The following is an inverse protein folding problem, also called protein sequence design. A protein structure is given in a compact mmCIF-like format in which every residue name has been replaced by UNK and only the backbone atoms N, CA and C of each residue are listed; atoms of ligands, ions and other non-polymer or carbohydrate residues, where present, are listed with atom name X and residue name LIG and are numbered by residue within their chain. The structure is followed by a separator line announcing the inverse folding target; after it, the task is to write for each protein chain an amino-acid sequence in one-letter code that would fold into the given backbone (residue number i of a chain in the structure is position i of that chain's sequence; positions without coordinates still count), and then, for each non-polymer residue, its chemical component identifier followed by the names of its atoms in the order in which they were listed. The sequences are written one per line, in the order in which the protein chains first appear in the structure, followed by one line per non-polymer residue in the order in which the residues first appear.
data_IF_800285437922
#
_entry.id   IF_800285437922
#
_cell.length_a   1.000
_cell.length_b   1.000
_cell.length_c   1.000
_cell.angle_alpha   90.00
_cell.angle_beta   90.00
_cell.angle_gamma   90.00
#
_symmetry.space_group_name_H-M   'P 1'
#
loop_
_entity.id
_entity.type
_entity.pdbx_description
1 polymer ?
#
# COMPACT_ATOMS: atom_id res chain seq x y z
N UNK A 1 26.20 32.73 -14.42
CA UNK A 1 24.62 33.10 -14.82
C UNK A 1 24.26 31.62 -15.59
N UNK A 2 22.81 30.85 -14.44
CA UNK A 2 22.45 29.80 -14.63
C UNK A 2 20.92 30.29 -14.67
N UNK A 3 20.41 30.40 -15.74
CA UNK A 3 19.17 30.09 -16.04
C UNK A 3 18.33 29.31 -15.39
N UNK A 4 17.55 29.82 -14.46
CA UNK A 4 16.21 29.05 -13.82
C UNK A 4 15.04 28.58 -14.51
N UNK A 5 14.40 27.65 -15.43
CA UNK A 5 13.36 27.68 -15.81
C UNK A 5 12.41 27.20 -15.02
N UNK A 6 11.57 28.00 -15.08
CA UNK A 6 10.02 27.93 -14.03
C UNK A 6 8.90 27.15 -14.93
N UNK A 7 8.76 26.22 -14.81
CA UNK A 7 7.75 25.93 -15.37
C UNK A 7 6.34 26.24 -14.74
N UNK A 8 5.36 26.88 -15.40
CA UNK A 8 3.97 27.47 -14.69
C UNK A 8 3.11 25.66 -15.12
N UNK A 9 1.85 25.73 -14.11
CA UNK A 9 0.91 24.10 -14.57
C UNK A 9 -0.02 25.00 -15.77
N UNK A 10 -0.58 26.34 -15.85
CA UNK A 10 -1.01 26.60 -16.85
C UNK A 10 -0.64 26.53 -18.33
N UNK A 11 -0.40 25.87 -19.09
CA UNK A 11 0.59 26.26 -20.48
C UNK A 11 0.08 25.01 -21.12
N UNK A 12 -0.80 24.16 -20.86
CA UNK A 12 -1.29 23.20 -21.35
C UNK A 12 -2.17 22.87 -22.38
N UNK A 13 -3.24 23.50 -21.76
CA UNK A 13 -4.21 24.02 -22.56
C UNK A 13 -4.82 24.83 -23.82
N UNK A 14 -3.77 24.59 -24.47
CA UNK A 14 -3.92 25.91 -25.48
C UNK A 14 -3.22 25.44 -26.85
N UNK A 15 -3.54 24.20 -27.46
CA UNK A 15 -2.87 24.15 -28.64
C UNK A 15 -2.74 22.82 -30.21
N UNK A 16 -4.47 22.71 -29.88
CA UNK A 16 -4.54 21.93 -31.35
C UNK A 16 -5.69 22.61 -32.10
N UNK A 17 -4.97 23.01 -33.49
CA UNK A 17 -5.92 24.21 -34.82
C UNK A 17 -7.17 23.30 -35.42
N UNK A 18 -8.01 23.81 -35.38
CA UNK A 18 -8.99 23.18 -36.66
C UNK A 18 -7.86 23.26 -38.13
N UNK A 19 -7.98 22.19 -38.84
CA UNK A 19 -7.82 22.44 -40.40
C UNK A 19 -8.90 21.45 -40.61
N UNK A 20 -10.20 21.72 -41.49
CA UNK A 20 -11.50 21.38 -42.09
C UNK A 20 -11.57 20.37 -42.90
N UNK A 21 -12.52 20.31 -43.09
CA UNK A 21 -13.00 18.88 -44.15
C UNK A 21 -14.41 18.89 -44.21
N UNK A 22 -15.08 19.38 -44.93
CA UNK A 22 -16.80 19.06 -44.88
C UNK A 22 -16.79 17.93 -46.16
N UNK A 23 -17.39 17.13 -45.15
CA UNK A 23 -18.52 15.89 -46.07
C UNK A 23 -19.90 15.36 -45.34
N UNK A 24 -20.70 15.74 -45.79
CA UNK A 24 -22.71 15.70 -45.41
C UNK A 24 -22.61 14.56 -46.22
N UNK A 25 -23.01 13.41 -45.60
CA UNK A 25 -23.45 12.39 -45.77
C UNK A 25 -24.87 11.64 -44.66
N UNK A 26 -26.07 12.46 -45.15
CA UNK A 26 -27.03 12.25 -44.68
C UNK A 26 -27.59 10.80 -44.72
N UNK A 27 -27.63 10.08 -44.00
CA UNK A 27 -28.31 8.71 -43.81
C UNK A 27 -29.35 8.87 -42.51
N UNK A 28 -30.55 8.49 -43.11
CA UNK A 28 -31.73 8.12 -42.21
C UNK A 28 -31.77 6.72 -41.52
N UNK A 29 -31.48 6.77 -40.59
CA UNK A 29 -31.74 5.82 -39.46
C UNK A 29 -32.97 5.35 -39.19
N UNK A 30 -33.77 4.70 -39.53
CA UNK A 30 -35.01 4.67 -38.91
C UNK A 30 -35.03 4.49 -37.35
N UNK A 31 -35.52 4.97 -36.38
CA UNK A 31 -35.86 5.03 -35.15
C UNK A 31 -37.06 3.76 -34.62
N UNK A 32 -36.54 2.44 -34.95
CA UNK A 32 -37.11 1.19 -34.44
C UNK A 32 -36.97 1.53 -32.79
N UNK A 33 -38.17 1.98 -32.30
CA UNK A 33 -38.44 1.70 -30.41
C UNK A 33 -38.06 0.77 -30.17
N UNK A 34 -37.20 -0.05 -29.65
CA UNK A 34 -37.00 -1.05 -28.81
C UNK A 34 -37.23 -0.59 -27.50
N UNK A 35 -38.00 -0.83 -26.65
CA UNK A 35 -38.44 -0.34 -25.34
C UNK A 35 -37.66 -1.67 -24.55
N UNK A 36 -36.40 -0.95 -24.36
CA UNK A 36 -35.59 -2.45 -23.01
C UNK A 36 -36.06 -1.99 -21.96
N UNK A 37 -37.08 -3.09 -21.67
CA UNK A 37 -37.88 -3.38 -20.28
C UNK A 37 -36.67 -3.97 -19.50
N UNK A 38 -36.18 -3.35 -18.60
CA UNK A 38 -35.63 -3.33 -17.78
C UNK A 38 -36.05 -5.19 -17.11
N UNK A 39 -35.98 -6.18 -18.09
CA UNK A 39 -35.81 -7.48 -16.66
C UNK A 39 -35.30 -7.22 -15.53
N UNK A 40 -35.77 -6.21 -14.20
CA UNK A 40 -35.76 -7.27 -12.98
C UNK A 40 -35.68 -8.45 -12.74
N UNK A 41 -34.38 -8.91 -13.54
CA UNK A 41 -33.82 -10.54 -12.48
C UNK A 41 -33.69 -10.13 -11.16
N UNK A 42 -34.81 -10.21 -10.41
CA UNK A 42 -34.28 -10.36 -8.88
C UNK A 42 -33.80 -11.93 -8.84
N UNK A 43 -33.10 -11.93 -8.15
CA UNK A 43 -32.15 -13.17 -7.75
C UNK A 43 -32.80 -12.93 -6.33
N UNK A 44 -33.81 -13.57 -6.15
CA UNK A 44 -33.73 -14.24 -4.98
C UNK A 44 -32.84 -15.16 -4.98
N UNK A 45 -31.98 -14.65 -3.94
CA UNK A 45 -30.65 -15.58 -3.44
C UNK A 45 -31.78 -16.52 -2.40
N UNK A 46 -31.86 -17.61 -3.20
CA UNK A 46 -32.65 -18.55 -2.04
C UNK A 46 -31.46 -18.83 -0.66
N UNK A 47 -31.69 -17.88 0.02
CA UNK A 47 -30.73 -18.15 1.46
C UNK A 47 -31.04 -19.57 2.17
N UNK A 48 -32.16 -20.15 1.74
CA UNK A 48 -32.92 -21.03 2.07
C UNK A 48 -31.51 -22.54 2.41
N UNK A 49 -30.48 -22.55 1.90
CA UNK A 49 -29.91 -23.92 1.37
C UNK A 49 -28.15 -23.59 1.74
N UNK A 50 -27.65 -22.08 2.87
CA UNK A 50 -26.91 -22.44 3.57
C UNK A 50 -26.87 -23.58 4.73
N UNK A 51 -26.77 -24.65 4.65
CA UNK A 51 -26.49 -25.26 5.64
C UNK A 51 -25.86 -24.69 6.87
N UNK A 52 -26.28 -23.99 7.83
CA UNK A 52 -25.80 -23.14 8.78
C UNK A 52 -25.86 -24.96 9.53
N UNK A 53 -24.76 -25.40 9.76
CA UNK A 53 -24.43 -26.22 11.13
C UNK A 53 -24.87 -25.47 12.43
N UNK A 54 -25.96 -25.90 12.66
CA UNK A 54 -26.34 -25.83 14.07
C UNK A 54 -25.63 -25.87 15.00
N UNK A 55 -25.09 -24.24 14.98
CA UNK A 55 -24.15 -24.16 16.12
C UNK A 55 -25.28 -23.62 17.04
N UNK A 56 -25.49 -24.75 17.69
CA UNK A 56 -26.85 -24.81 18.95
C UNK A 56 -26.60 -23.43 19.59
N UNK A 57 -28.02 -22.95 20.46
CA UNK A 57 -28.20 -21.79 20.92
C UNK A 57 -26.68 -21.32 21.30
N UNK A 58 -26.30 -20.90 21.38
CA UNK A 58 -24.70 -20.46 22.05
C UNK A 58 -24.97 -18.55 22.02
N UNK A 59 -24.66 -18.19 23.00
CA UNK A 59 -25.16 -16.76 24.13
C UNK A 59 -23.92 -15.89 23.35
N UNK A 60 -23.69 -14.72 23.18
CA UNK A 60 -22.85 -13.53 23.17
C UNK A 60 -21.85 -14.03 23.99
N UNK A 61 -22.47 -14.42 25.35
CA UNK A 61 -21.14 -14.60 26.32
C UNK A 61 -19.96 -15.98 25.84
N UNK A 62 -20.66 -16.22 25.63
CA UNK A 62 -20.65 -17.64 24.93
C UNK A 62 -19.53 -17.72 23.88
N UNK A 63 -20.07 -17.19 22.91
CA UNK A 63 -19.22 -16.86 21.35
C UNK A 63 -17.94 -16.11 21.88
N UNK A 64 -18.13 -14.80 22.71
CA UNK A 64 -16.92 -14.20 23.14
C UNK A 64 -16.29 -14.98 23.71
N UNK A 65 -16.29 -15.78 24.38
CA UNK A 65 -15.52 -16.52 25.52
C UNK A 65 -14.40 -17.18 24.76
N UNK A 66 -15.61 -18.05 23.50
CA UNK A 66 -14.51 -18.91 22.57
C UNK A 66 -13.77 -18.53 21.66
N UNK A 67 -14.31 -16.79 21.22
CA UNK A 67 -13.20 -15.99 20.38
C UNK A 67 -12.05 -15.75 21.22
N UNK A 68 -12.01 -15.42 22.64
CA UNK A 68 -10.83 -14.84 23.29
C UNK A 68 -10.00 -16.36 23.62
N UNK A 69 -10.30 -17.59 23.89
CA UNK A 69 -9.32 -18.55 23.90
C UNK A 69 -9.34 -18.90 22.93
N UNK A 70 -9.75 -18.48 21.55
CA UNK A 70 -8.70 -18.38 20.63
C UNK A 70 -7.89 -18.12 19.99
N UNK A 71 -8.29 -16.34 20.27
CA UNK A 71 -7.14 -15.74 20.49
C UNK A 71 -5.75 -15.78 21.36
N UNK A 72 -6.09 -15.69 22.46
CA UNK A 72 -5.40 -16.28 23.46
C UNK A 72 -4.20 -18.05 23.19
N UNK A 73 -4.66 -18.47 22.61
CA UNK A 73 -4.07 -19.89 22.34
C UNK A 73 -3.04 -19.54 21.10
N UNK A 74 -2.99 -18.35 20.57
CA UNK A 74 -2.00 -17.78 19.73
C UNK A 74 -1.06 -17.42 20.57
N UNK A 75 -0.03 -17.66 21.25
CA UNK A 75 0.35 -16.91 22.35
C UNK A 75 1.20 -15.95 20.99
N UNK A 76 1.56 -14.97 20.59
CA UNK A 76 1.94 -14.05 19.84
C UNK A 76 3.42 -14.16 20.43
N UNK A 77 4.21 -15.31 19.25
CA UNK A 77 5.54 -15.46 19.43
C UNK A 77 6.16 -14.63 19.02
N UNK A 78 6.23 -13.64 19.05
CA UNK A 78 6.94 -12.64 18.47
C UNK A 78 8.59 -12.53 18.47
N UNK A 79 8.93 -13.37 19.51
CA UNK A 79 10.60 -13.14 19.98
C UNK A 79 11.43 -14.38 18.21
N UNK A 80 11.74 -13.28 17.89
CA UNK A 80 12.78 -13.60 16.73
C UNK A 80 12.07 -13.92 15.52
N UNK A 81 10.62 -13.64 15.39
CA UNK A 81 9.68 -13.84 14.04
C UNK A 81 9.90 -12.54 13.61
N UNK A 82 8.93 -11.65 14.15
CA UNK A 82 8.64 -10.44 13.28
C UNK A 82 8.18 -9.06 14.54
N UNK A 83 8.36 -7.91 13.96
CA UNK A 83 7.82 -6.55 14.67
C UNK A 83 8.98 -6.82 16.12
N UNK A 84 10.25 -6.97 15.74
CA UNK A 84 11.29 -6.90 16.80
C UNK A 84 11.68 -5.91 16.83
N UNK A 85 12.26 -4.82 17.22
CA UNK A 85 12.82 -3.02 17.81
C UNK A 85 14.20 -3.05 16.58
N UNK A 86 13.89 -2.31 15.60
CA UNK A 86 15.44 -1.76 14.91
C UNK A 86 15.91 -1.29 15.96
N UNK A 87 17.32 -1.23 16.44
CA UNK A 87 18.05 0.13 17.00
C UNK A 87 18.33 0.63 15.72
N UNK A 88 18.76 2.10 15.91
CA UNK A 88 19.59 3.04 15.13
C UNK A 88 20.61 2.84 15.34
N UNK A 89 21.87 3.10 13.99
CA UNK A 89 22.87 3.43 14.33
C UNK A 89 23.14 4.77 14.65
N UNK A 90 23.71 5.47 15.30
CA UNK A 90 24.12 6.96 15.67
C UNK A 90 25.11 7.57 15.21
N UNK A 91 24.38 8.85 13.97
CA UNK A 91 25.85 9.45 13.48
C UNK A 91 25.31 11.06 13.82
N UNK A 92 26.53 11.13 14.77
CA UNK A 92 26.03 12.53 15.77
C UNK A 92 24.62 12.48 15.81
N UNK A 93 23.71 13.23 16.07
CA UNK A 93 22.25 13.25 16.69
C UNK A 93 21.45 12.83 15.46
N UNK A 94 22.19 12.11 13.97
CA UNK A 94 20.98 11.50 13.53
C UNK A 94 20.96 9.72 13.78
N UNK A 95 19.26 9.79 13.74
CA UNK A 95 19.37 8.23 14.13
C UNK A 95 19.60 7.40 12.42
N UNK A 96 20.10 6.59 12.49
CA UNK A 96 19.87 5.79 10.98
C UNK A 96 19.65 4.79 11.30
N UNK A 97 18.65 3.77 9.82
CA UNK A 97 18.07 3.26 9.92
C UNK A 97 18.26 2.39 8.95
N UNK A 98 18.78 1.05 8.79
CA UNK A 98 18.87 0.46 7.51
C UNK A 98 17.80 -0.87 7.71
N UNK A 99 17.45 -0.42 6.43
CA UNK A 99 15.98 -1.25 5.76
C UNK A 99 16.37 -2.16 4.70
N UNK A 100 16.01 -3.35 4.49
CA UNK A 100 15.94 -4.11 3.51
C UNK A 100 14.72 -4.53 2.68
N UNK A 101 14.35 -4.45 1.39
CA UNK A 101 13.18 -4.97 1.03
C UNK A 101 13.49 -6.46 0.28
N UNK A 102 13.07 -7.35 0.85
CA UNK A 102 13.30 -8.53 0.21
C UNK A 102 12.12 -9.82 0.10
N UNK A 103 12.43 -10.57 -0.72
CA UNK A 103 11.67 -11.63 -1.34
C UNK A 103 11.82 -12.66 -0.32
N UNK A 104 10.91 -12.92 0.87
CA UNK A 104 11.49 -14.57 1.77
C UNK A 104 10.58 -15.34 1.23
N UNK A 105 10.27 -16.77 1.63
CA UNK A 105 9.66 -17.43 2.31
C UNK A 105 9.01 -17.46 3.33
N UNK A 106 7.76 -16.87 3.65
CA UNK A 106 7.48 -16.79 4.91
C UNK A 106 6.69 -17.99 5.61
N UNK A 107 6.65 -18.77 6.86
CA UNK A 107 5.69 -19.15 7.48
C UNK A 107 4.42 -18.71 7.93
N UNK A 108 3.66 -18.52 7.77
CA UNK A 108 2.67 -17.93 8.38
C UNK A 108 1.65 -18.79 9.33
N UNK A 109 1.91 -19.93 9.20
CA UNK A 109 0.68 -21.13 9.89
C UNK A 109 1.43 -22.17 9.92
N UNK A 110 2.14 -22.98 10.88
CA UNK A 110 3.13 -24.08 11.14
C UNK A 110 3.01 -25.04 9.93
N UNK A 111 4.08 -25.44 9.17
CA UNK A 111 4.31 -26.12 8.55
C UNK A 111 3.48 -25.60 7.00
N UNK A 112 3.05 -24.31 7.27
CA UNK A 112 2.73 -23.59 5.92
C UNK A 112 3.37 -22.49 5.10
N UNK A 113 3.95 -22.60 4.64
CA UNK A 113 4.93 -21.65 3.87
C UNK A 113 4.17 -20.78 1.98
N UNK A 114 4.82 -19.32 2.54
CA UNK A 114 4.17 -18.56 1.22
C UNK A 114 5.63 -17.46 0.98
N UNK A 115 5.39 -17.34 -0.34
CA UNK A 115 6.50 -15.69 -1.04
C UNK A 115 6.06 -14.51 -0.13
N UNK A 116 6.73 -13.84 0.01
CA UNK A 116 6.19 -12.79 1.26
C UNK A 116 7.07 -11.34 1.07
N UNK A 117 6.51 -10.62 0.56
CA UNK A 117 7.82 -9.44 0.88
C UNK A 117 7.95 -8.83 1.92
N UNK A 118 9.24 -8.48 2.17
CA UNK A 118 9.25 -8.20 3.55
C UNK A 118 9.97 -7.29 4.27
N UNK A 119 10.03 -6.48 5.29
CA UNK A 119 11.13 -5.45 5.78
C UNK A 119 12.05 -6.26 6.74
N UNK A 120 13.80 -6.23 6.05
CA UNK A 120 14.66 -7.08 7.34
C UNK A 120 14.56 -8.24 6.96
N UNK A 121 13.92 -9.26 5.95
CA UNK A 121 13.61 -10.03 6.20
C UNK A 121 12.24 -11.39 7.36
N UNK A 122 12.09 -10.50 7.75
CA UNK A 122 10.50 -10.72 8.36
C UNK A 122 9.03 -10.04 8.70
N UNK A 123 8.30 -10.61 8.80
CA UNK A 123 6.69 -10.33 8.53
C UNK A 123 6.05 -10.64 10.12
N UNK A 124 5.77 -9.52 10.51
CA UNK A 124 5.46 -8.40 10.31
C UNK A 124 6.98 -7.93 10.24
N UNK A 125 7.54 -6.63 9.29
CA UNK A 125 8.12 -5.76 9.80
C UNK A 125 8.89 -5.55 10.76
N UNK A 126 10.20 -5.27 10.98
CA UNK A 126 10.71 -4.46 12.38
C UNK A 126 9.97 -3.12 12.72
N UNK A 127 9.70 -3.41 14.28
CA UNK A 127 9.19 -1.76 14.61
C UNK A 127 10.42 -0.70 14.70
N UNK A 128 9.72 0.35 14.23
CA UNK A 128 10.65 1.70 14.60
C UNK A 128 10.10 2.52 15.71
N UNK A 129 11.34 3.15 16.55
CA UNK A 129 10.58 3.61 17.86
C UNK A 129 11.25 4.94 17.50
N UNK A 130 10.91 6.34 17.40
CA UNK A 130 11.23 7.68 17.08
C UNK A 130 10.42 8.72 18.04
N UNK A 131 11.02 9.53 18.56
CA UNK A 131 10.73 11.00 19.48
C UNK A 131 9.87 11.78 18.12
N UNK A 132 9.32 12.65 18.57
CA UNK A 132 9.21 14.10 17.95
C UNK A 132 10.12 14.90 18.01
N UNK A 133 10.90 15.49 16.97
CA UNK A 133 12.26 16.02 16.90
C UNK A 133 13.39 15.16 16.62
N UNK A 134 13.37 14.02 16.51
CA UNK A 134 14.66 13.41 16.10
C UNK A 134 14.90 13.39 14.76
N UNK A 135 15.75 13.36 14.60
CA UNK A 135 16.61 13.63 12.63
C UNK A 135 16.87 12.11 12.49
N UNK A 136 16.01 11.67 11.49
CA UNK A 136 16.49 10.30 11.08
C UNK A 136 17.03 9.79 9.73
N UNK A 137 17.16 9.04 9.48
CA UNK A 137 17.97 8.56 8.37
C UNK A 137 17.70 7.34 8.07
N UNK A 138 17.07 7.47 7.02
CA UNK A 138 16.43 5.34 6.94
C UNK A 138 17.09 5.22 5.38
N UNK A 139 18.40 4.21 5.33
CA UNK A 139 18.70 3.82 4.17
C UNK A 139 17.97 2.39 3.54
N UNK A 140 17.00 3.06 2.75
CA UNK A 140 16.26 1.50 2.15
C UNK A 140 16.90 0.99 0.84
N UNK A 141 16.95 0.05 1.06
CA UNK A 141 17.93 -1.19 -0.14
C UNK A 141 16.75 -2.05 -0.41
N UNK A 142 17.08 -2.11 -1.77
CA UNK A 142 16.28 -2.99 -2.71
C UNK A 142 16.77 -4.19 -3.59
N UNK A 143 16.17 -5.49 -2.55
CA UNK A 143 17.27 -6.73 -2.75
C UNK A 143 15.52 -7.54 -3.47
N UNK A 144 14.40 -7.12 -4.02
CA UNK A 144 13.26 -7.66 -4.82
C UNK A 144 13.81 -7.34 -6.01
N UNK A 145 13.03 -8.52 -6.92
CA UNK A 145 13.74 -8.24 -8.72
C UNK A 145 12.90 -7.19 -9.25
N UNK A 146 11.89 -6.83 -8.19
CA UNK A 146 11.05 -5.51 -8.93
C UNK A 146 11.47 -3.88 -8.17
N UNK A 147 11.10 -3.16 -9.08
CA UNK A 147 11.54 -1.68 -8.26
C UNK A 147 10.11 -1.54 -7.27
N UNK A 148 10.64 -0.86 -5.94
CA UNK A 148 9.67 -0.53 -5.05
C UNK A 148 9.76 1.27 -4.33
N UNK A 149 9.39 1.61 -3.23
CA UNK A 149 9.16 2.85 -2.81
C UNK A 149 9.12 2.52 -1.24
N UNK A 150 9.45 3.48 -0.48
CA UNK A 150 8.85 3.28 1.21
C UNK A 150 7.72 4.18 1.03
N UNK A 151 6.96 4.88 1.96
CA UNK A 151 5.74 5.75 1.36
C UNK A 151 5.33 5.60 3.28
N UNK A 152 5.75 7.02 3.90
CA UNK A 152 5.37 6.91 5.28
C UNK A 152 4.31 7.75 5.42
N UNK A 153 3.62 6.82 6.06
CA UNK A 153 2.44 6.80 5.66
C UNK A 153 1.49 7.91 7.26
N UNK A 154 1.08 8.29 7.17
CA UNK A 154 0.77 9.24 8.90
C UNK A 154 1.73 10.27 8.80
N UNK A 155 3.19 10.26 8.63
CA UNK A 155 3.97 11.57 9.08
C UNK A 155 3.92 12.75 8.13
N UNK A 156 4.50 13.42 8.95
CA UNK A 156 4.55 14.89 7.80
C UNK A 156 5.66 15.30 7.38
N UNK A 157 6.35 14.58 6.38
CA UNK A 157 7.50 14.74 5.40
C UNK A 157 7.90 15.47 4.55
N UNK A 158 8.81 16.02 4.00
CA UNK A 158 9.30 16.35 2.80
C UNK A 158 8.67 15.55 1.78
N UNK A 159 8.08 16.56 0.91
CA UNK A 159 7.55 16.18 -0.39
C UNK A 159 8.14 15.43 -1.36
N UNK A 160 9.59 15.59 -1.22
CA UNK A 160 10.76 14.53 -1.79
C UNK A 160 10.89 13.23 -1.15
N UNK A 161 10.65 13.14 0.09
CA UNK A 161 10.70 12.39 0.84
C UNK A 161 9.39 11.33 1.07
N UNK A 162 8.00 11.38 0.21
CA UNK A 162 6.66 10.59 0.45
C UNK A 162 7.02 9.51 -0.14
N UNK A 163 7.71 9.32 -0.70
CA UNK A 163 7.72 7.46 -0.96
C UNK A 163 7.52 6.96 -2.23
N UNK A 164 6.22 8.12 -3.00
CA UNK A 164 5.27 8.06 -4.26
C UNK A 164 6.08 8.16 -5.39
N UNK A 165 6.57 6.78 -6.02
CA UNK A 165 7.37 6.54 -7.52
C UNK A 165 7.11 7.38 -8.42
N UNK A 166 7.75 8.65 -9.47
CA UNK A 166 7.67 9.10 -10.35
C UNK A 166 6.90 10.41 -10.31
N UNK A 167 6.33 10.80 -8.44
CA UNK A 167 6.24 11.71 -8.29
C UNK A 167 6.96 12.76 -7.50
N UNK A 168 7.43 11.64 -6.41
CA UNK A 168 8.17 12.71 -5.39
C UNK A 168 9.56 12.39 -5.57
N UNK A 169 9.91 11.18 -5.85
CA UNK A 169 10.92 10.05 -6.30
C UNK A 169 10.70 9.24 -7.60
N UNK A 170 12.30 9.06 -8.15
CA UNK A 170 12.28 7.95 -8.51
C UNK A 170 12.24 6.52 -7.93
N UNK A 171 11.52 5.33 -8.36
CA UNK A 171 11.48 4.53 -7.91
C UNK A 171 12.25 3.32 -7.75
N UNK A 172 13.05 2.82 -6.50
CA UNK A 172 14.17 2.13 -6.22
C UNK A 172 14.07 0.92 -6.76
N UNK A 173 15.35 0.88 -8.11
CA UNK A 173 15.35 -0.24 -8.11
C UNK A 173 15.79 -1.77 -8.20
N UNK A 174 15.97 -2.65 -8.49
CA UNK A 174 16.68 -3.63 -8.05
C UNK A 174 17.86 -3.69 -7.90
N UNK A 175 18.56 -3.89 -6.85
CA UNK A 175 19.74 -3.73 -6.02
C UNK A 175 20.44 -2.28 -5.50
N UNK A 176 19.30 -1.48 -5.93
CA UNK A 176 19.38 0.00 -5.91
C UNK A 176 18.87 0.92 -4.13
N UNK A 177 19.42 1.17 -3.71
CA UNK A 177 18.79 2.21 -2.32
C UNK A 177 18.72 3.65 -2.68
N UNK A 178 18.10 3.87 -1.64
CA UNK A 178 17.40 5.49 -1.59
C UNK A 178 17.72 5.79 0.19
N UNK A 179 17.75 7.11 0.01
CA UNK A 179 18.11 7.48 1.71
C UNK A 179 17.35 8.66 1.77
N UNK A 180 16.19 8.36 2.62
CA UNK A 180 15.25 8.89 3.57
C UNK A 180 15.53 9.28 4.29
N UNK A 181 15.46 11.23 4.14
CA UNK A 181 16.22 11.97 5.26
C UNK A 181 15.72 13.03 6.06
N UNK A 182 14.49 13.01 7.20
CA UNK A 182 13.50 14.32 7.85
C UNK A 182 13.97 14.27 9.00
N UNK A 183 13.20 15.37 9.55
CA UNK A 183 13.00 15.54 11.40
C UNK A 183 11.11 14.64 11.43
N UNK A 184 11.17 13.92 12.40
CA UNK A 184 9.66 13.45 12.85
C UNK A 184 9.00 14.41 12.60
N UNK A 185 8.17 14.65 12.88
CA UNK A 185 6.76 15.60 13.37
C UNK A 185 5.61 14.76 13.62
N UNK A 186 5.01 15.71 14.48
CA UNK A 186 3.39 15.08 14.74
C UNK A 186 2.46 15.35 13.66
N UNK A 187 1.58 14.92 13.13
CA UNK A 187 0.58 15.00 12.17
C UNK A 187 -0.53 15.85 12.79
#
# INVERSE_FOLDING_TARGET
MGDSVSYSRRGVLGRFGVAGGTAVLASSIVHSGASVLAQDSGHDMDMSNTTHQDSGDMTNDEMDAMHEAGVKSFPAATEGKGGQPLEPIMDGDVKVFNISCDVIEWEYEPGKTTEAYAYNKTVPGPEIRVTEGDQCRFIVTNNMPFSTAVHWHGLIVPNAMDGVPFITQPPIKPGASFVYEFTIREG
#
